data_IF_337133516196
#
_entry.id   IF_337133516196
#
_cell.length_a   1.000
_cell.length_b   1.000
_cell.length_c   1.000
_cell.angle_alpha   90.00
_cell.angle_beta   90.00
_cell.angle_gamma   90.00
#
_symmetry.space_group_name_H-M   'P 1'
#
loop_
_entity.id
_entity.type
_entity.pdbx_description
1 polymer ?
#
# COMPACT_ATOMS: atom_id res chain seq x y z
N UNK A 1 38.74 -12.71 -14.36
CA UNK A 1 38.73 -11.86 -14.02
C UNK A 1 38.53 -11.24 -12.18
N UNK A 2 39.77 -11.23 -11.75
CA UNK A 2 40.40 -11.29 -10.30
C UNK A 2 40.04 -9.59 -9.74
N UNK A 3 40.12 -9.72 -8.36
CA UNK A 3 39.88 -8.30 -7.32
C UNK A 3 41.93 -8.06 -7.45
N UNK A 4 41.93 -6.71 -7.60
CA UNK A 4 43.35 -6.23 -7.42
C UNK A 4 43.54 -6.81 -5.94
N UNK A 5 45.00 -7.08 -5.76
CA UNK A 5 46.06 -7.07 -4.78
C UNK A 5 45.50 -6.19 -3.26
N UNK A 6 45.23 -4.82 -3.88
CA UNK A 6 45.11 -4.06 -2.91
C UNK A 6 43.93 -3.79 -2.59
N UNK A 7 42.60 -3.94 -3.44
CA UNK A 7 41.02 -4.20 -3.14
C UNK A 7 40.79 -5.18 -2.11
N UNK A 8 41.43 -6.44 -2.51
CA UNK A 8 41.04 -7.44 -1.66
C UNK A 8 41.55 -7.10 -0.43
N UNK A 9 42.93 -6.63 -0.20
CA UNK A 9 43.32 -5.94 1.27
C UNK A 9 41.90 -5.54 1.81
N UNK A 10 41.79 -4.58 1.37
CA UNK A 10 41.10 -3.91 2.13
C UNK A 10 39.96 -4.01 2.25
N UNK A 11 39.09 -5.29 1.43
CA UNK A 11 37.75 -5.27 1.24
C UNK A 11 37.81 -6.63 2.95
N UNK A 12 39.25 -7.37 2.75
CA UNK A 12 39.00 -8.10 3.79
C UNK A 12 39.40 -7.51 5.11
N UNK A 13 40.15 -6.29 5.33
CA UNK A 13 40.32 -5.79 6.65
C UNK A 13 38.85 -4.65 6.61
N UNK A 14 37.87 -4.25 6.36
CA UNK A 14 36.23 -4.38 5.91
C UNK A 14 35.74 -5.20 6.89
N UNK A 15 35.77 -6.62 6.37
CA UNK A 15 35.05 -7.62 7.01
C UNK A 15 35.53 -7.86 8.09
N UNK A 16 36.84 -7.67 8.32
CA UNK A 16 37.49 -7.85 9.67
C UNK A 16 36.69 -6.85 10.83
N UNK A 17 36.51 -5.73 10.67
CA UNK A 17 35.82 -5.00 10.97
C UNK A 17 33.94 -5.49 11.76
N UNK A 18 33.63 -6.63 10.96
CA UNK A 18 32.22 -7.03 10.67
C UNK A 18 31.17 -5.92 10.68
N UNK A 19 31.07 -5.41 9.58
CA UNK A 19 30.30 -4.14 9.11
C UNK A 19 28.44 -5.12 8.82
N UNK A 20 27.34 -4.10 10.08
CA UNK A 20 26.39 -4.73 9.90
C UNK A 20 25.06 -4.52 8.58
N UNK A 21 25.79 -3.81 7.17
CA UNK A 21 25.41 -3.58 5.88
C UNK A 21 26.58 -2.78 5.11
N UNK A 22 26.42 -3.25 4.07
CA UNK A 22 27.05 -2.64 2.67
C UNK A 22 26.65 -2.67 1.59
N UNK A 23 27.42 -1.36 1.18
CA UNK A 23 26.73 -0.89 0.26
C UNK A 23 27.41 -0.07 -0.90
N UNK A 24 27.53 -0.59 -1.86
CA UNK A 24 28.03 0.16 -3.34
C UNK A 24 27.48 0.83 -4.10
N UNK A 25 27.99 2.22 -4.64
CA UNK A 25 27.76 3.14 -5.43
C UNK A 25 28.88 2.48 -6.77
N UNK A 26 27.89 2.09 -7.66
CA UNK A 26 28.49 1.44 -9.14
C UNK A 26 29.08 2.42 -9.52
N UNK A 27 28.61 3.90 -9.80
CA UNK A 27 29.11 5.20 -10.53
C UNK A 27 30.57 5.56 -10.13
N UNK A 28 30.45 5.68 -8.67
CA UNK A 28 31.83 5.84 -8.19
C UNK A 28 32.91 5.00 -7.81
N UNK A 29 32.29 3.98 -8.03
CA UNK A 29 33.64 2.71 -7.63
C UNK A 29 33.83 3.19 -5.87
N UNK A 30 33.15 2.95 -5.30
CA UNK A 30 33.04 3.44 -3.66
C UNK A 30 32.29 2.24 -2.91
N UNK A 31 32.70 1.45 -2.39
CA UNK A 31 32.53 0.85 -1.15
C UNK A 31 31.95 1.01 0.02
N UNK A 32 30.96 1.02 0.58
CA UNK A 32 30.81 1.84 2.49
C UNK A 32 29.90 0.50 3.34
N UNK A 33 30.64 0.49 4.22
CA UNK A 33 30.08 -0.66 5.09
C UNK A 33 29.90 0.43 6.37
N UNK A 34 28.50 -0.09 6.69
CA UNK A 34 28.35 0.42 8.02
C UNK A 34 28.47 -0.33 9.14
N UNK A 35 28.37 0.74 10.30
CA UNK A 35 29.55 -0.09 11.52
C UNK A 35 28.49 0.53 12.56
N UNK A 36 28.47 -0.18 13.81
CA UNK A 36 27.84 -0.39 15.21
C UNK A 36 28.18 1.35 15.03
N UNK A 37 29.21 1.99 15.04
CA UNK A 37 29.67 3.00 15.42
C UNK A 37 29.89 4.25 14.20
N UNK A 38 29.21 3.88 12.63
CA UNK A 38 29.90 5.27 12.28
C UNK A 38 29.80 4.09 10.76
N UNK A 39 30.58 5.15 10.12
CA UNK A 39 30.65 4.24 8.80
C UNK A 39 32.58 3.97 7.72
N UNK A 40 32.44 2.93 7.05
CA UNK A 40 33.64 2.68 6.48
C UNK A 40 33.80 2.42 5.16
N UNK A 41 34.32 3.25 4.08
CA UNK A 41 34.96 3.69 3.03
C UNK A 41 35.86 3.11 2.34
N UNK A 42 35.15 2.44 1.40
CA UNK A 42 37.03 1.81 0.35
C UNK A 42 36.44 1.96 -0.91
N UNK A 43 37.32 3.12 -1.58
CA UNK A 43 37.54 3.36 -2.96
C UNK A 43 37.95 2.05 -3.68
N UNK A 44 37.25 1.39 -4.60
CA UNK A 44 37.89 0.45 -5.27
C UNK A 44 38.52 0.97 -6.29
N UNK A 45 39.23 0.45 -6.97
CA UNK A 45 40.49 0.41 -8.08
C UNK A 45 40.18 -0.42 -9.31
N UNK A 46 39.11 -0.55 -10.43
CA UNK A 46 39.02 -1.57 -10.92
C UNK A 46 39.89 -1.93 -12.04
N UNK A 47 40.31 -2.91 -12.32
CA UNK A 47 41.41 -3.41 -13.54
C UNK A 47 39.96 -4.27 -14.62
N UNK A 48 40.39 -3.58 -15.88
CA UNK A 48 39.17 -3.63 -16.66
C UNK A 48 37.95 -2.95 -17.06
N UNK A 49 36.96 -3.77 -17.02
CA UNK A 49 35.18 -3.58 -16.76
C UNK A 49 34.72 -3.85 -15.18
N UNK A 50 33.91 -2.24 -15.10
CA UNK A 50 33.70 -1.91 -13.65
C UNK A 50 32.40 -2.62 -13.58
N UNK A 51 31.20 -3.27 -14.41
CA UNK A 51 30.31 -3.79 -14.03
C UNK A 51 30.54 -5.11 -13.71
N UNK A 52 31.87 -5.70 -14.85
CA UNK A 52 32.81 -7.30 -14.36
C UNK A 52 32.76 -7.27 -12.92
N UNK A 53 33.63 -6.01 -12.63
CA UNK A 53 34.57 -6.22 -11.54
C UNK A 53 33.94 -6.17 -10.31
N UNK A 54 32.86 -5.57 -10.22
CA UNK A 54 31.50 -5.20 -9.19
C UNK A 54 31.02 -6.88 -9.14
N UNK A 55 30.94 -7.04 -9.97
CA UNK A 55 30.41 -9.19 -9.90
C UNK A 55 31.15 -9.72 -9.22
N UNK A 56 32.48 -9.41 -9.49
CA UNK A 56 33.73 -10.24 -8.75
C UNK A 56 33.96 -9.61 -7.01
N UNK A 57 33.75 -8.22 -7.06
CA UNK A 57 33.56 -7.68 -5.64
C UNK A 57 32.66 -8.74 -4.88
N UNK A 58 30.84 -8.73 -5.63
CA UNK A 58 29.71 -8.95 -4.79
C UNK A 58 30.17 -10.50 -4.27
N UNK A 59 30.74 -11.47 -5.59
CA UNK A 59 30.90 -12.55 -5.13
C UNK A 59 31.86 -12.73 -4.31
N UNK A 60 32.83 -12.08 -4.12
CA UNK A 60 33.95 -11.76 -2.54
C UNK A 60 33.17 -12.21 -1.57
N UNK A 61 32.22 -10.98 -1.75
CA UNK A 61 31.74 -10.32 -0.20
C UNK A 61 30.80 -11.52 0.29
N UNK A 62 29.84 -12.21 -0.73
CA UNK A 62 29.32 -13.72 -0.55
C UNK A 62 29.97 -14.49 -0.05
N UNK A 63 30.84 -14.74 -0.58
CA UNK A 63 31.40 -16.16 -0.17
C UNK A 63 31.91 -15.65 1.19
N UNK A 64 32.51 -14.55 2.19
CA UNK A 64 32.76 -14.25 3.44
C UNK A 64 31.85 -14.14 4.06
N UNK A 65 30.56 -13.83 3.45
CA UNK A 65 29.16 -13.51 4.43
C UNK A 65 28.81 -14.40 4.84
N UNK A 66 28.33 -15.29 3.77
CA UNK A 66 27.99 -16.93 3.86
C UNK A 66 28.74 -18.06 3.91
N UNK A 67 30.10 -17.60 3.71
CA UNK A 67 30.96 -19.12 4.25
C UNK A 67 30.62 -20.60 3.14
N UNK A 68 30.13 -19.92 2.18
CA UNK A 68 29.47 -21.30 1.08
C UNK A 68 30.11 -20.89 -0.17
N UNK A 69 30.57 -21.89 -0.97
CA UNK A 69 31.40 -22.21 -2.33
C UNK A 69 30.71 -21.83 -3.61
N UNK A 70 29.23 -21.49 -3.14
CA UNK A 70 28.26 -21.79 -3.91
C UNK A 70 28.56 -20.46 -5.01
N UNK A 71 28.58 -19.43 -4.74
CA UNK A 71 29.34 -18.01 -5.53
C UNK A 71 27.94 -17.28 -5.69
N UNK A 72 28.27 -16.16 -5.41
CA UNK A 72 27.19 -14.89 -6.16
C UNK A 72 26.72 -15.20 -7.50
N UNK A 73 25.65 -15.45 -8.24
CA UNK A 73 24.60 -14.93 -7.45
C UNK A 73 23.73 -16.29 -7.29
N UNK A 74 24.27 -17.35 -7.24
CA UNK A 74 23.61 -19.14 -7.30
C UNK A 74 22.91 -18.77 -5.94
N UNK A 75 23.64 -18.48 -5.08
CA UNK A 75 23.03 -18.32 -3.36
C UNK A 75 21.75 -17.71 -3.69
N UNK A 76 21.29 -16.09 -4.06
CA UNK A 76 20.26 -15.67 -4.22
C UNK A 76 18.96 -16.25 -4.72
N UNK A 77 19.39 -17.14 -6.10
CA UNK A 77 18.39 -17.92 -6.81
C UNK A 77 18.18 -19.46 -5.53
N UNK A 78 18.74 -19.92 -4.75
CA UNK A 78 18.63 -21.01 -3.76
C UNK A 78 17.71 -20.37 -3.03
N UNK A 79 18.05 -19.24 -2.72
CA UNK A 79 17.41 -18.54 -0.99
C UNK A 79 16.03 -18.45 -1.89
N UNK A 80 15.74 -17.75 -2.88
CA UNK A 80 14.27 -17.39 -3.63
C UNK A 80 13.38 -18.88 -3.45
N UNK A 81 14.32 -20.22 -4.08
CA UNK A 81 12.91 -21.33 -3.97
C UNK A 81 13.10 -21.63 -2.32
N UNK A 82 14.13 -21.84 -1.43
CA UNK A 82 14.22 -22.45 -0.16
C UNK A 82 13.17 -22.37 0.68
N UNK A 83 12.35 -20.94 1.22
CA UNK A 83 11.29 -20.60 1.73
C UNK A 83 11.30 -20.45 3.41
N UNK A 84 12.27 -20.65 3.37
CA UNK A 84 12.37 -20.78 5.50
C UNK A 84 13.87 -20.10 5.59
N UNK A 85 13.61 -19.16 6.17
CA UNK A 85 14.87 -18.25 6.79
C UNK A 85 15.00 -18.41 8.49
N UNK A 86 16.24 -18.68 9.10
CA UNK A 86 16.32 -18.12 10.90
C UNK A 86 16.98 -16.69 10.19
N UNK A 87 16.77 -15.93 11.39
CA UNK A 87 17.23 -14.66 11.62
C UNK A 87 18.45 -14.37 10.85
N UNK A 88 19.48 -14.83 11.42
CA UNK A 88 20.66 -14.65 11.05
C UNK A 88 21.15 -14.62 9.85
N UNK A 89 20.29 -15.31 9.08
CA UNK A 89 20.81 -15.50 7.59
C UNK A 89 20.44 -14.28 6.81
N UNK A 90 19.32 -13.00 7.82
CA UNK A 90 19.13 -11.54 6.86
C UNK A 90 19.92 -10.74 6.82
N UNK A 91 20.64 -10.82 8.51
CA UNK A 91 22.02 -10.20 8.51
C UNK A 91 23.10 -9.84 7.63
N UNK A 92 23.16 -11.30 7.49
CA UNK A 92 24.33 -11.58 6.34
C UNK A 92 23.70 -11.23 4.84
N UNK A 93 22.75 -11.29 4.19
CA UNK A 93 22.34 -10.60 3.30
C UNK A 93 22.34 -9.14 2.65
N UNK A 94 22.55 -8.53 3.98
CA UNK A 94 22.73 -7.13 3.76
C UNK A 94 24.02 -6.79 3.99
N UNK A 95 24.63 -7.66 3.68
CA UNK A 95 26.80 -7.81 3.70
C UNK A 95 27.00 -7.69 2.37
N UNK A 96 25.88 -8.96 1.19
CA UNK A 96 26.22 -8.41 -0.19
C UNK A 96 27.03 -7.60 -1.09
N UNK A 97 26.32 -6.29 -0.58
CA UNK A 97 26.52 -5.23 -1.43
C UNK A 97 25.89 -5.37 -2.37
N UNK A 98 24.41 -5.98 -2.74
CA UNK A 98 23.66 -6.37 -3.89
C UNK A 98 22.42 -5.79 -3.23
N UNK A 99 21.73 -4.80 -3.66
CA UNK A 99 20.48 -4.18 -4.08
C UNK A 99 19.50 -5.09 -4.37
N UNK A 100 19.45 -6.91 -4.71
CA UNK A 100 18.50 -7.58 -4.79
C UNK A 100 18.66 -8.40 -3.25
N UNK A 101 19.80 -9.01 -2.70
CA UNK A 101 19.52 -9.06 -1.59
C UNK A 101 18.93 -8.05 -0.28
N UNK A 102 19.12 -6.79 -0.65
CA UNK A 102 18.67 -5.65 0.39
C UNK A 102 16.87 -5.98 0.06
N UNK A 103 16.53 -6.09 -1.06
CA UNK A 103 15.21 -5.92 -1.26
C UNK A 103 14.37 -7.19 -1.25
N UNK A 104 15.57 -8.52 -0.68
CA UNK A 104 14.96 -9.85 -0.23
C UNK A 104 14.74 -9.66 1.47
N UNK A 105 15.75 -8.90 1.66
CA UNK A 105 15.50 -8.60 3.33
C UNK A 105 14.82 -7.90 3.90
N UNK A 106 14.31 -6.80 3.20
CA UNK A 106 12.75 -6.07 3.58
C UNK A 106 11.49 -6.71 2.56
N UNK A 107 11.67 -7.89 1.85
CA UNK A 107 10.28 -8.62 1.71
C UNK A 107 10.52 -9.98 2.93
N UNK A 108 11.27 -10.35 3.74
CA UNK A 108 11.29 -11.03 4.76
C UNK A 108 9.89 -10.74 5.94
N UNK A 109 9.65 -12.34 5.89
CA UNK A 109 8.31 -12.50 7.07
C UNK A 109 9.52 -11.88 8.39
N UNK A 110 10.32 -12.10 8.74
CA UNK A 110 10.93 -11.92 10.02
C UNK A 110 11.72 -10.28 10.16
N UNK A 111 11.06 -9.36 9.14
CA UNK A 111 11.99 -8.13 9.06
C UNK A 111 11.64 -7.27 10.74
N UNK A 112 12.60 -6.87 10.82
CA UNK A 112 13.02 -5.76 12.25
C UNK A 112 12.92 -4.37 12.50
N UNK A 113 12.78 -3.88 13.04
CA UNK A 113 13.29 -2.23 12.71
C UNK A 113 14.68 -2.37 12.74
N UNK A 114 15.05 -2.95 13.39
CA UNK A 114 16.88 -2.89 13.46
C UNK A 114 17.21 -3.45 11.83
N UNK A 115 16.96 -4.48 11.01
CA UNK A 115 17.01 -5.09 10.04
C UNK A 115 16.51 -3.88 9.01
N UNK A 116 15.19 -3.35 9.17
CA UNK A 116 14.95 -2.44 8.12
C UNK A 116 16.02 -1.32 8.17
N UNK A 117 16.59 -0.46 9.75
CA UNK A 117 17.02 0.57 9.37
C UNK A 117 18.40 0.35 8.82
N UNK A 118 19.35 -0.89 8.87
CA UNK A 118 20.33 -1.30 8.26
C UNK A 118 19.84 -1.26 6.54
N UNK A 119 18.78 -1.94 6.52
CA UNK A 119 18.51 -2.16 4.97
C UNK A 119 17.72 -0.59 4.23
N UNK A 120 17.43 0.12 5.03
CA UNK A 120 17.26 1.39 4.39
C UNK A 120 18.45 2.12 4.32
N UNK A 121 19.39 2.20 5.18
CA UNK A 121 21.08 2.61 4.82
C UNK A 121 21.51 2.46 3.56
N UNK A 122 20.94 0.77 3.44
CA UNK A 122 22.08 -0.12 2.09
C UNK A 122 21.19 0.70 0.88
N UNK A 123 20.15 0.29 1.04
CA UNK A 123 19.23 0.94 -0.71
C UNK A 123 17.91 2.02 -0.31
N UNK A 124 18.25 3.16 -0.11
CA UNK A 124 17.06 4.10 0.72
C UNK A 124 16.47 4.78 -0.88
N UNK A 125 15.70 3.28 -1.52
CA UNK A 125 14.73 3.44 -2.34
C UNK A 125 13.42 3.53 -2.44
N UNK A 126 12.44 4.51 -2.95
CA UNK A 126 10.80 4.11 -3.19
C UNK A 126 10.40 2.95 -2.84
N UNK A 127 10.68 1.81 -3.38
CA UNK A 127 10.72 0.58 -3.61
C UNK A 127 10.55 -0.48 -2.17
N UNK A 128 11.66 -0.04 -1.63
CA UNK A 128 12.20 -0.59 -0.25
C UNK A 128 11.23 0.06 0.58
N UNK A 129 11.52 1.72 0.72
CA UNK A 129 10.12 2.38 1.50
C UNK A 129 8.57 2.03 1.93
N UNK A 130 8.20 1.51 0.53
CA UNK A 130 6.94 1.32 0.31
C UNK A 130 6.79 0.01 0.96
N UNK A 131 7.41 -1.12 0.80
CA UNK A 131 7.45 -2.16 1.21
C UNK A 131 7.48 -2.63 2.80
N UNK A 132 8.77 -1.89 3.21
CA UNK A 132 9.31 -1.79 4.96
C UNK A 132 7.67 -0.75 5.72
N UNK A 133 7.18 0.12 4.98
CA UNK A 133 6.18 0.51 5.29
C UNK A 133 4.86 -0.63 5.53
N UNK A 134 4.56 -1.70 4.92
CA UNK A 134 3.84 -2.40 5.27
C UNK A 134 3.71 -3.10 6.37
N UNK A 135 4.73 -2.88 7.48
CA UNK A 135 5.04 -3.87 8.62
C UNK A 135 4.69 -2.74 9.42
N UNK A 136 3.62 -3.04 10.51
CA UNK A 136 3.38 -2.15 11.62
C UNK A 136 4.28 -1.78 12.32
N UNK A 137 5.44 -2.57 13.12
CA UNK A 137 6.92 -2.26 13.58
C UNK A 137 7.23 -1.13 13.62
N UNK A 138 7.36 -1.36 11.93
CA UNK A 138 8.46 -0.02 11.32
C UNK A 138 7.60 0.94 11.28
N UNK A 139 6.07 1.27 11.40
CA UNK A 139 5.57 2.71 10.77
C UNK A 139 5.46 3.23 12.29
N UNK A 140 5.43 2.11 13.63
CA UNK A 140 5.07 2.99 14.94
C UNK A 140 6.71 3.03 15.29
N UNK A 141 7.68 2.88 14.74
CA UNK A 141 9.13 3.35 14.71
C UNK A 141 9.88 4.76 14.06
N UNK A 142 10.38 5.80 14.43
CA UNK A 142 11.06 6.99 14.08
C UNK A 142 12.06 6.49 12.75
N UNK A 143 12.65 5.14 12.06
CA UNK A 143 12.60 5.00 10.64
C UNK A 143 11.17 5.40 9.37
N UNK A 144 9.83 5.19 9.76
CA UNK A 144 9.00 4.83 9.55
C UNK A 144 9.00 6.55 8.66
N UNK A 145 8.93 7.32 9.76
CA UNK A 145 8.82 8.52 9.56
C UNK A 145 9.61 9.30 8.35
N UNK A 146 10.97 8.54 8.39
CA UNK A 146 11.70 8.83 7.26
C UNK A 146 11.45 8.24 6.21
N UNK A 147 11.18 7.54 5.99
CA UNK A 147 10.65 6.54 4.51
C UNK A 147 9.28 7.23 4.02
N UNK A 148 8.32 7.42 5.18
CA UNK A 148 6.86 8.27 4.26
C UNK A 148 7.82 9.78 3.84
N UNK A 149 8.62 10.45 4.98
CA UNK A 149 9.07 11.77 4.33
C UNK A 149 9.83 11.95 2.78
N UNK A 150 10.35 10.55 2.72
CA UNK A 150 11.63 10.21 1.25
C UNK A 150 9.92 10.05 0.15
N UNK A 151 8.89 9.03 0.58
CA UNK A 151 8.16 9.14 -0.16
C UNK A 151 7.63 9.98 -0.76
N UNK A 152 6.82 11.27 -0.03
CA UNK A 152 6.48 12.41 -0.21
C UNK A 152 7.55 13.30 -1.02
N UNK A 153 8.58 13.26 -0.75
CA UNK A 153 9.45 14.03 -1.30
C UNK A 153 10.07 13.44 -3.05
N UNK A 154 10.08 12.01 -3.22
CA UNK A 154 10.29 11.44 -4.10
C UNK A 154 8.88 11.19 -5.37
N UNK A 155 7.67 11.45 -4.51
CA UNK A 155 6.59 11.64 -5.54
C UNK A 155 6.32 12.50 -6.96
N UNK A 156 7.11 13.61 -6.62
CA UNK A 156 6.91 14.02 -8.33
C UNK A 156 7.77 13.50 -9.15
N UNK A 157 8.75 12.80 -8.95
CA UNK A 157 9.60 12.07 -9.94
C UNK A 157 8.93 10.40 -10.22
N UNK A 158 7.83 9.77 -9.53
CA UNK A 158 6.99 9.03 -9.36
C UNK A 158 6.56 9.32 -10.75
N UNK A 159 6.27 8.03 -11.64
CA UNK A 159 5.72 7.81 -13.30
C UNK A 159 4.45 7.10 -12.89
N UNK A 160 4.90 5.72 -12.61
CA UNK A 160 3.60 4.98 -12.48
C UNK A 160 2.66 4.79 -11.17
N UNK A 161 1.82 5.50 -12.35
CA UNK A 161 0.00 5.15 -11.30
C UNK A 161 -0.32 4.58 -9.77
N UNK A 162 0.32 3.34 -10.06
CA UNK A 162 0.46 2.03 -9.02
C UNK A 162 1.61 2.59 -7.79
N UNK A 163 2.46 2.37 -8.19
CA UNK A 163 3.56 3.43 -7.58
C UNK A 163 2.88 4.83 -6.68
N UNK A 164 2.48 5.38 -7.36
CA UNK A 164 1.78 6.60 -6.75
C UNK A 164 0.67 6.73 -5.86
N UNK A 165 0.02 5.90 -5.98
CA UNK A 165 -0.70 5.26 -4.96
C UNK A 165 -0.58 4.41 -4.07
N UNK A 166 0.31 3.81 -3.91
CA UNK A 166 1.00 2.96 -2.87
C UNK A 166 1.93 3.67 -2.31
N UNK A 167 2.67 4.73 -3.21
CA UNK A 167 3.66 5.34 -2.10
C UNK A 167 2.62 6.72 -1.43
N UNK A 168 1.74 7.14 -1.91
CA UNK A 168 0.64 8.27 -0.96
C UNK A 168 0.38 7.12 0.30
N UNK A 169 -0.57 5.85 -0.24
CA UNK A 169 -1.00 5.43 1.02
C UNK A 169 0.00 4.84 1.86
N UNK A 170 1.27 4.57 1.64
CA UNK A 170 2.06 3.81 2.40
C UNK A 170 2.62 5.30 3.85
N UNK A 171 2.26 6.57 2.78
CA UNK A 171 3.15 7.55 3.36
C UNK A 171 1.99 8.20 4.43
N UNK A 172 1.23 8.02 4.72
CA UNK A 172 -0.38 8.69 4.67
C UNK A 172 -1.30 8.07 6.02
N UNK A 173 -0.24 6.90 6.08
CA UNK A 173 -0.50 5.95 7.40
C UNK A 173 -0.43 6.98 8.53
N UNK A 174 -1.52 6.72 9.80
CA UNK A 174 -1.69 7.53 11.13
C UNK A 174 -0.10 7.77 11.62
N UNK A 175 0.51 9.10 11.88
CA UNK A 175 1.57 9.10 12.70
C UNK A 175 2.61 9.51 12.22
N UNK A 176 3.06 8.83 11.14
CA UNK A 176 3.82 9.24 10.28
C UNK A 176 4.16 10.43 9.18
N UNK A 177 3.42 10.97 9.02
CA UNK A 177 3.43 12.76 8.58
C UNK A 177 3.10 13.39 9.66
N UNK A 178 3.57 14.49 9.43
CA UNK A 178 2.61 16.16 10.44
C UNK A 178 1.82 15.86 9.65
N UNK A 179 0.82 17.34 10.46
CA UNK A 179 -0.46 17.04 10.32
C UNK A 179 -0.33 18.43 8.46
N UNK A 180 0.65 19.21 9.01
CA UNK A 180 1.17 20.47 7.78
C UNK A 180 1.22 19.58 6.72
N UNK A 181 2.04 18.52 6.94
CA UNK A 181 2.87 17.47 5.32
C UNK A 181 1.51 17.09 4.58
N UNK A 182 1.16 16.31 5.67
CA UNK A 182 -0.57 15.77 5.25
C UNK A 182 -1.18 16.41 4.39
N UNK A 183 -1.69 17.79 5.15
CA UNK A 183 -2.56 18.98 4.19
C UNK A 183 -1.49 19.02 2.59
N UNK A 184 -0.71 19.62 2.72
CA UNK A 184 0.17 19.73 1.84
C UNK A 184 0.19 18.49 0.68
N UNK A 185 0.28 17.36 0.90
CA UNK A 185 -0.03 16.46 0.19
C UNK A 185 -0.90 16.06 0.02
N UNK A 186 -2.31 16.43 0.74
CA UNK A 186 -3.76 16.50 0.38
C UNK A 186 -4.60 17.29 -0.84
N UNK A 187 -3.86 18.76 -0.39
CA UNK A 187 -4.01 19.97 -1.57
C UNK A 187 -3.07 19.25 -3.12
N UNK A 188 -1.54 18.95 -3.29
CA UNK A 188 -1.54 18.02 -4.49
C UNK A 188 -2.64 17.36 -4.58
N UNK A 189 -3.38 16.74 -4.47
CA UNK A 189 -4.25 15.64 -4.62
C UNK A 189 -5.40 16.15 -5.66
N UNK A 190 -5.52 17.67 -5.63
CA UNK A 190 -6.36 18.23 -6.53
C UNK A 190 -6.17 17.91 -7.76
N UNK A 191 -4.99 17.77 -8.35
CA UNK A 191 -4.50 17.63 -9.93
C UNK A 191 -4.28 16.04 -10.06
N UNK A 192 -3.72 15.43 -9.50
CA UNK A 192 -3.61 13.82 -9.41
C UNK A 192 -4.40 12.82 -8.68
N UNK A 193 -5.50 12.71 -9.52
CA UNK A 193 -6.32 11.46 -8.87
C UNK A 193 -5.61 10.39 -7.94
N UNK A 194 -4.39 10.01 -8.37
CA UNK A 194 -4.19 8.00 -8.16
C UNK A 194 -3.47 8.81 -6.35
N UNK A 195 -3.44 10.44 -5.94
CA UNK A 195 -3.07 10.13 -4.15
C UNK A 195 -4.16 10.22 -3.57
N UNK A 196 -5.39 10.79 -4.26
CA UNK A 196 -7.06 10.86 -3.47
C UNK A 196 -7.08 9.41 -3.60
N UNK A 197 -6.71 8.37 -4.45
CA UNK A 197 -7.12 6.87 -3.63
C UNK A 197 -5.67 6.67 -2.82
N UNK A 198 -4.59 6.87 -2.82
CA UNK A 198 -3.66 6.58 -1.71
C UNK A 198 -4.17 6.57 -0.49
N UNK A 199 -4.98 7.73 -0.16
CA UNK A 199 -5.40 9.10 1.05
C UNK A 199 -6.82 7.59 1.66
N UNK A 200 -7.82 7.58 0.46
CA UNK A 200 -8.65 6.68 1.08
C UNK A 200 -8.29 5.29 1.34
N UNK A 201 -7.24 4.51 0.70
CA UNK A 201 -6.55 3.46 1.39
C UNK A 201 -5.93 3.48 2.54
N UNK A 202 -5.47 4.46 2.83
CA UNK A 202 -4.22 5.03 4.63
C UNK A 202 -5.49 4.94 5.26
N UNK A 203 -6.45 6.39 5.19
CA UNK A 203 -6.92 6.45 6.13
C UNK A 203 -7.91 7.36 5.88
N UNK A 204 -9.34 5.92 5.24
CA UNK A 204 -11.13 5.92 4.77
C UNK A 204 -11.58 7.32 5.79
N UNK A 205 -11.57 7.07 7.54
CA UNK A 205 -12.21 7.54 8.40
C UNK A 205 -11.28 8.71 8.66
N UNK A 206 -10.23 9.13 8.27
CA UNK A 206 -9.35 10.56 8.82
C UNK A 206 -9.00 11.17 7.60
N UNK A 207 -10.10 11.28 6.62
CA UNK A 207 -9.23 12.30 5.24
C UNK A 207 -9.28 13.85 5.84
N UNK A 208 -7.83 14.58 5.27
CA UNK A 208 -7.26 15.99 5.48
C UNK A 208 -9.04 16.86 5.43
N UNK A 209 -9.49 17.04 4.66
CA UNK A 209 -10.56 17.40 3.61
C UNK A 209 -11.92 16.69 4.80
N UNK A 210 -12.45 17.56 5.23
CA UNK A 210 -13.58 17.17 6.29
C UNK A 210 -14.78 17.79 5.43
N UNK A 211 -15.53 16.53 5.56
CA UNK A 211 -17.78 17.04 4.67
C UNK A 211 -18.30 17.29 5.90
N UNK A 212 -19.81 17.74 5.58
CA UNK A 212 -20.78 17.82 6.76
C UNK A 212 -20.99 16.56 6.73
N UNK A 213 -21.74 16.01 7.97
CA UNK A 213 -22.20 14.74 8.29
C UNK A 213 -23.37 14.81 7.50
N UNK A 214 -24.21 13.45 6.76
CA UNK A 214 -25.44 13.92 6.79
C UNK A 214 -26.06 14.46 7.80
N UNK A 215 -27.53 14.87 6.86
CA UNK A 215 -28.24 15.93 7.62
C UNK A 215 -29.14 15.36 8.51
N UNK A 216 -29.59 13.81 8.11
CA UNK A 216 -30.20 12.75 9.32
C UNK A 216 -29.06 12.24 10.28
N UNK A 217 -28.11 12.64 10.02
CA UNK A 217 -26.64 11.84 11.40
C UNK A 217 -27.41 11.81 12.56
N UNK A 218 -27.51 12.75 13.31
CA UNK A 218 -28.27 12.70 14.90
C UNK A 218 -29.85 12.24 14.94
N UNK A 219 -30.24 11.69 13.87
CA UNK A 219 -31.61 10.99 13.71
C UNK A 219 -30.82 9.84 13.68
N UNK A 220 -30.33 9.43 12.81
CA UNK A 220 -29.55 7.53 13.10
C UNK A 220 -28.67 7.51 13.88
N UNK A 221 -27.79 8.38 15.11
CA UNK A 221 -27.54 7.75 15.90
C UNK A 221 -28.55 7.86 17.40
N UNK A 222 -29.46 8.73 16.86
CA UNK A 222 -30.60 8.65 17.88
C UNK A 222 -31.33 7.22 17.87
N UNK A 223 -31.56 6.94 16.23
CA UNK A 223 -32.46 5.06 16.17
C UNK A 223 -31.33 4.30 16.43
N UNK A 224 -30.51 4.32 16.06
CA UNK A 224 -29.44 3.16 15.97
C UNK A 224 -28.37 2.69 16.94
N UNK A 225 -28.36 3.94 17.81
CA UNK A 225 -27.20 3.61 18.85
C UNK A 225 -27.88 2.17 20.12
N UNK A 226 -28.70 2.44 20.25
CA UNK A 226 -28.67 1.00 20.94
C UNK A 226 -28.87 -0.47 20.47
N UNK A 227 -29.13 -0.09 19.12
CA UNK A 227 -28.75 -1.42 18.46
C UNK A 227 -26.74 -1.71 18.22
N UNK A 228 -26.54 -0.68 17.78
CA UNK A 228 -24.97 -0.51 18.12
C UNK A 228 -24.26 -1.13 19.44
N UNK A 229 -24.67 -0.22 20.25
CA UNK A 229 -24.45 -1.10 22.48
C UNK A 229 -24.99 -2.39 22.10
N UNK A 230 -25.97 -2.71 21.73
CA UNK A 230 -25.67 -3.91 21.44
C UNK A 230 -24.97 -4.88 20.81
N UNK A 231 -23.97 -4.59 20.14
CA UNK A 231 -23.28 -5.49 18.81
C UNK A 231 -23.79 -5.17 17.65
N UNK A 232 -24.69 -4.98 17.36
CA UNK A 232 -25.27 -4.52 15.74
C UNK A 232 -24.11 -3.74 14.76
N UNK A 233 -23.07 -4.65 13.98
CA UNK A 233 -22.16 -4.21 13.53
C UNK A 233 -22.68 -3.37 12.03
N UNK A 234 -23.80 -3.38 11.70
CA UNK A 234 -24.43 -2.97 10.27
C UNK A 234 -25.28 -1.39 10.93
N UNK A 235 -25.53 -1.01 12.40
CA UNK A 235 -25.77 0.06 12.70
C UNK A 235 -24.63 0.96 13.10
N UNK A 236 -23.35 -0.03 13.73
CA UNK A 236 -22.09 0.81 13.73
C UNK A 236 -22.22 1.56 12.69
N UNK A 237 -21.76 0.49 11.74
CA UNK A 237 -21.22 1.19 10.06
C UNK A 237 -22.54 2.48 9.30
N UNK A 238 -23.54 2.25 9.82
CA UNK A 238 -24.83 2.99 8.92
C UNK A 238 -24.28 4.61 10.20
N UNK A 239 -23.82 4.31 11.30
CA UNK A 239 -23.64 5.53 11.85
C UNK A 239 -22.36 6.20 11.45
N UNK A 240 -21.54 5.34 11.32
CA UNK A 240 -20.50 5.83 10.52
C UNK A 240 -20.12 6.30 8.88
N UNK A 241 -21.24 5.94 8.26
CA UNK A 241 -21.16 5.64 7.17
C UNK A 241 -21.44 7.54 7.08
N UNK A 242 -22.70 7.73 7.87
CA UNK A 242 -23.57 9.12 7.56
C UNK A 242 -22.71 10.24 8.53
N UNK A 243 -21.64 10.33 9.43
CA UNK A 243 -20.78 10.81 9.98
C UNK A 243 -19.68 11.32 9.21
N UNK A 244 -19.32 12.77 9.63
CA UNK A 244 -18.62 13.73 8.54
C UNK A 244 -17.16 13.04 7.71
N UNK A 245 -17.23 12.14 8.55
CA UNK A 245 -15.44 10.92 8.35
C UNK A 245 -16.28 10.23 7.24
N UNK A 246 -17.38 9.48 7.30
CA UNK A 246 -18.18 8.91 6.45
C UNK A 246 -18.94 9.69 4.96
N UNK A 247 -18.86 10.62 5.10
CA UNK A 247 -19.54 11.47 3.99
C UNK A 247 -17.84 11.47 3.17
N UNK A 248 -17.02 12.05 4.15
CA UNK A 248 -15.71 12.25 3.57
C UNK A 248 -15.32 11.53 1.98
N UNK A 249 -15.48 10.25 2.85
CA UNK A 249 -14.81 8.87 2.21
C UNK A 249 -15.81 8.54 0.87
N UNK A 250 -16.99 9.28 0.73
CA UNK A 250 -17.90 8.49 -0.22
C UNK A 250 -18.08 9.69 -0.90
N UNK A 251 -17.59 11.18 -0.63
CA UNK A 251 -17.24 11.96 -1.59
C UNK A 251 -16.11 12.11 -2.44
N UNK A 252 -15.34 11.58 -1.66
CA UNK A 252 -13.72 11.35 -2.07
C UNK A 252 -14.18 9.76 -3.25
N UNK A 253 -14.20 8.92 -3.05
CA UNK A 253 -14.67 7.82 -3.72
C UNK A 253 -15.56 8.09 -5.16
N UNK A 254 -16.73 9.14 -4.74
CA UNK A 254 -17.23 9.72 -6.14
C UNK A 254 -16.75 10.49 -6.89
N UNK A 255 -15.73 11.88 -6.31
CA UNK A 255 -14.47 12.53 -6.55
C UNK A 255 -13.46 11.75 -7.93
N UNK A 256 -13.51 10.76 -7.64
CA UNK A 256 -12.42 9.83 -8.22
C UNK A 256 -12.97 9.44 -9.43
N UNK A 257 -14.07 8.47 -9.06
CA UNK A 257 -14.49 7.65 -9.89
C UNK A 257 -15.61 8.53 -11.28
N UNK A 258 -15.61 9.94 -10.93
CA UNK A 258 -16.12 10.84 -12.01
C UNK A 258 -15.29 10.75 -13.33
N UNK A 259 -14.31 10.82 -12.83
CA UNK A 259 -13.31 11.16 -13.93
C UNK A 259 -11.71 10.33 -14.03
N UNK A 260 -12.15 8.97 -13.65
CA UNK A 260 -10.60 7.95 -13.69
C UNK A 260 -9.55 8.35 -14.55
N UNK A 261 -8.55 8.11 -14.47
CA UNK A 261 -7.74 8.48 -15.40
C UNK A 261 -7.09 7.44 -16.61
N UNK A 262 -7.11 6.06 -14.98
CA UNK A 262 -6.76 4.50 -15.61
C UNK A 262 -7.84 3.79 -15.11
N UNK A 263 -7.44 2.39 -15.49
CA UNK A 263 -8.24 0.95 -14.98
C UNK A 263 -7.74 0.74 -13.63
N UNK A 264 -6.40 0.68 -13.48
CA UNK A 264 -5.96 0.83 -12.03
C UNK A 264 -6.43 1.50 -10.77
N UNK A 265 -6.96 2.82 -11.03
CA UNK A 265 -7.48 3.82 -10.39
C UNK A 265 -9.01 3.24 -10.51
N UNK A 266 -9.59 3.26 -11.38
CA UNK A 266 -10.92 2.54 -10.68
C UNK A 266 -11.09 1.15 -10.25
N UNK A 267 -10.47 -0.13 -10.95
CA UNK A 267 -10.22 -1.21 -10.38
C UNK A 267 -9.86 -0.93 -8.13
N UNK A 268 -8.54 -0.01 -8.03
CA UNK A 268 -8.45 0.18 -6.86
C UNK A 268 -9.48 0.80 -5.41
N UNK A 269 -9.97 1.49 -6.83
CA UNK A 269 -11.13 2.52 -5.77
C UNK A 269 -12.57 1.67 -5.13
N UNK A 270 -12.38 1.13 -6.61
CA UNK A 270 -14.31 -0.27 -6.09
C UNK A 270 -13.72 -0.85 -4.81
N UNK A 271 -12.16 -1.92 -5.21
CA UNK A 271 -11.99 -2.58 -4.05
C UNK A 271 -11.55 -2.08 -2.61
N UNK A 272 -11.19 -1.06 -2.79
CA UNK A 272 -11.03 0.00 -1.69
C UNK A 272 -12.68 0.19 -0.90
N UNK A 273 -13.47 0.80 -1.72
CA UNK A 273 -15.07 0.95 -1.36
C UNK A 273 -16.04 -0.30 -0.97
N UNK A 274 -15.42 -1.57 -1.91
CA UNK A 274 -15.62 -2.64 -1.21
C UNK A 274 -15.50 -3.25 0.29
N UNK A 275 -14.12 -2.97 0.53
CA UNK A 275 -13.62 -3.04 1.96
C UNK A 275 -13.96 -2.42 3.07
N UNK A 276 -14.74 -1.51 2.56
CA UNK A 276 -15.00 -0.36 3.24
C UNK A 276 -16.37 -0.61 3.73
N UNK A 277 -17.17 -1.64 3.06
CA UNK A 277 -18.38 -2.05 3.18
C UNK A 277 -18.53 -3.22 3.43
N UNK A 278 -17.21 -4.56 3.56
CA UNK A 278 -17.19 -5.60 3.40
C UNK A 278 -17.66 -6.64 4.43
N UNK A 279 -18.32 -6.02 5.74
CA UNK A 279 -19.15 -6.19 6.80
C UNK A 279 -20.54 -7.02 5.97
N UNK A 280 -20.90 -6.15 4.95
CA UNK A 280 -22.05 -6.87 4.85
C UNK A 280 -22.33 -7.93 3.57
N UNK A 281 -20.47 -8.30 3.23
CA UNK A 281 -20.52 -9.67 2.49
C UNK A 281 -19.21 -10.65 2.96
N UNK A 282 -20.01 -10.91 4.29
CA UNK A 282 -19.14 -12.20 4.57
C UNK A 282 -18.46 -13.42 3.71
N UNK A 283 -19.15 -14.04 2.71
CA UNK A 283 -19.33 -15.11 1.53
C UNK A 283 -18.27 -14.31 1.01
N UNK A 284 -17.76 -13.19 1.27
CA UNK A 284 -16.43 -12.63 0.22
C UNK A 284 -16.68 -12.11 -1.26
N UNK A 285 -15.77 -11.78 -2.14
CA UNK A 285 -15.92 -10.82 -3.49
C UNK A 285 -16.69 -11.42 -4.34
N UNK A 286 -18.02 -10.75 -4.91
CA UNK A 286 -18.64 -11.73 -6.33
C UNK A 286 -18.46 -11.13 -7.28
N UNK A 287 -18.51 -12.41 -8.47
CA UNK A 287 -17.77 -11.61 -9.60
C UNK A 287 -19.05 -12.17 -10.54
N UNK A 288 -20.06 -11.24 -10.67
CA UNK A 288 -20.92 -10.85 -11.25
C UNK A 288 -21.10 -9.74 -11.69
N UNK A 289 -22.31 -8.99 -13.05
CA UNK A 289 -22.29 -7.26 -12.94
C UNK A 289 -22.88 -7.03 -11.98
N UNK A 290 -23.30 -5.56 -11.82
CA UNK A 290 -23.57 -4.54 -11.04
C UNK A 290 -25.14 -4.80 -11.22
N UNK A 291 -25.99 -5.35 -12.25
CA UNK A 291 -27.65 -5.78 -11.97
C UNK A 291 -27.74 -6.68 -10.96
N UNK A 292 -26.75 -7.60 -11.61
CA UNK A 292 -26.79 -9.05 -10.52
C UNK A 292 -26.68 -8.64 -9.05
N UNK A 293 -25.94 -7.64 -8.69
CA UNK A 293 -25.86 -6.94 -7.23
C UNK A 293 -26.91 -6.30 -6.85
N UNK A 294 -27.55 -5.66 -7.27
CA UNK A 294 -28.79 -4.75 -7.48
C UNK A 294 -29.63 -6.12 -7.08
N UNK A 295 -29.96 -7.14 -8.06
CA UNK A 295 -31.15 -7.81 -7.49
C UNK A 295 -31.56 -8.64 -6.45
N UNK A 296 -29.99 -8.92 -6.39
CA UNK A 296 -29.78 -9.79 -5.10
C UNK A 296 -29.92 -8.82 -3.32
N UNK A 297 -29.75 -7.83 -3.71
CA UNK A 297 -29.79 -6.99 -2.28
C UNK A 297 -30.95 -7.18 -1.51
N UNK A 298 -31.84 -6.92 -2.28
CA UNK A 298 -33.64 -7.41 -1.46
C UNK A 298 -32.97 -8.57 -0.78
N UNK A 299 -32.87 -9.55 -1.12
CA UNK A 299 -32.96 -10.90 -0.25
C UNK A 299 -31.89 -10.76 0.66
N UNK A 300 -30.88 -10.83 0.74
CA UNK A 300 -29.93 -10.07 1.83
C UNK A 300 -30.73 -9.35 3.20
N UNK A 301 -31.18 -8.41 2.93
CA UNK A 301 -32.17 -7.87 3.77
C UNK A 301 -32.68 -8.52 4.98
N UNK A 302 -33.82 -9.50 3.94
CA UNK A 302 -34.73 -10.69 4.51
C UNK A 302 -33.80 -11.50 5.41
N UNK A 303 -32.82 -11.86 4.84
CA UNK A 303 -32.18 -13.01 5.25
C UNK A 303 -31.30 -12.70 6.79
N UNK A 304 -30.91 -11.53 6.62
CA UNK A 304 -29.80 -10.90 8.00
C UNK A 304 -30.16 -10.84 9.01
N UNK A 305 -30.43 -11.04 9.98
CA UNK A 305 -30.78 -10.54 11.59
C UNK A 305 -30.80 -8.93 11.68
N UNK A 306 -29.28 -8.56 11.50
CA UNK A 306 -28.83 -7.12 11.72
C UNK A 306 -29.39 -6.00 11.09
N UNK A 307 -29.64 -6.73 9.77
CA UNK A 307 -30.42 -5.83 8.79
C UNK A 307 -31.84 -5.44 9.32
N UNK A 308 -32.37 -6.42 9.39
CA UNK A 308 -34.11 -6.70 9.67
C UNK A 308 -34.07 -5.78 11.16
N UNK A 309 -33.11 -6.12 12.45
CA UNK A 309 -33.18 -5.01 13.54
C UNK A 309 -32.92 -3.55 13.01
N UNK A 310 -32.14 -3.00 11.94
CA UNK A 310 -32.24 -2.01 11.81
C UNK A 310 -33.63 -1.34 11.14
N UNK A 311 -34.01 -2.42 10.33
CA UNK A 311 -35.58 -1.75 9.98
C UNK A 311 -36.46 -2.09 10.63
N UNK A 312 -36.50 -2.69 11.43
CA UNK A 312 -37.67 -2.87 12.89
C UNK A 312 -37.29 -1.28 13.54
N UNK A 313 -36.19 -1.00 13.91
CA UNK A 313 -35.65 0.64 14.12
C UNK A 313 -36.45 1.61 13.65
N UNK A 314 -36.01 1.27 11.89
CA UNK A 314 -35.89 2.57 11.19
C UNK A 314 -35.85 2.35 9.61
N UNK A 315 -37.63 1.88 9.45
CA UNK A 315 -37.81 1.63 8.07
C UNK A 315 -37.32 2.43 7.16
N UNK A 316 -37.27 3.84 7.19
CA UNK A 316 -36.59 4.50 6.27
C UNK A 316 -35.38 4.71 5.92
N UNK A 317 -34.22 3.72 6.28
CA UNK A 317 -33.07 2.84 6.14
C UNK A 317 -33.12 1.50 4.96
N UNK A 318 -34.18 1.57 4.27
CA UNK A 318 -33.88 0.32 3.56
C UNK A 318 -33.37 0.14 2.26
N UNK A 319 -33.42 1.49 1.62
CA UNK A 319 -32.51 1.93 0.51
C UNK A 319 -31.16 2.37 0.69
N UNK A 320 -30.77 2.72 1.87
CA UNK A 320 -29.60 2.70 2.14
C UNK A 320 -28.66 1.35 2.49
N UNK A 321 -29.62 0.96 3.47
CA UNK A 321 -28.85 -0.63 3.33
C UNK A 321 -29.18 -1.35 2.00
N UNK A 322 -29.52 -1.85 1.16
CA UNK A 322 -29.46 -1.97 -0.40
C UNK A 322 -28.20 -1.22 -1.00
N UNK A 323 -28.15 -0.35 -0.83
CA UNK A 323 -27.21 0.76 -1.20
C UNK A 323 -25.83 -0.09 -0.43
N UNK A 324 -25.44 0.04 0.67
CA UNK A 324 -24.48 -0.38 1.14
C UNK A 324 -24.41 -1.85 0.87
N UNK A 325 -25.12 -3.05 0.41
CA UNK A 325 -25.27 -4.31 0.34
C UNK A 325 -24.53 -3.95 -1.39
N UNK A 326 -25.10 -2.98 -2.24
CA UNK A 326 -24.32 -3.31 -3.74
C UNK A 326 -22.63 -2.80 -3.58
N UNK A 327 -22.34 -1.77 -2.68
CA UNK A 327 -21.39 -1.47 -2.42
C UNK A 327 -20.14 -2.13 -1.88
N UNK A 328 -20.78 -3.28 -1.47
CA UNK A 328 -20.03 -3.83 -0.73
C UNK A 328 -19.62 -5.17 -1.60
N UNK A 329 -19.84 -5.18 -2.78
CA UNK A 329 -19.98 -6.26 -4.05
C UNK A 329 -19.47 -5.84 -5.22
N UNK A 330 -19.18 -4.11 -4.84
CA UNK A 330 -18.13 -3.57 -5.97
C UNK A 330 -16.52 -4.08 -6.06
N UNK A 331 -15.59 -4.11 -7.65
CA UNK A 331 -14.80 -4.00 -7.59
C UNK A 331 -14.03 -5.26 -9.10
N UNK A 332 -13.36 -5.64 -9.20
CA UNK A 332 -13.21 -6.05 -10.31
C UNK A 332 -14.40 -6.61 -11.37
N UNK A 333 -15.13 -7.92 -10.34
CA UNK A 333 -16.29 -8.54 -10.93
C UNK A 333 -17.53 -7.96 -11.91
N UNK A 334 -17.84 -6.86 -11.53
CA UNK A 334 -18.55 -5.65 -12.20
C UNK A 334 -17.32 -5.06 -13.34
N UNK A 335 -16.24 -4.85 -13.40
CA UNK A 335 -15.82 -4.41 -14.38
C UNK A 335 -15.63 -5.05 -15.55
N UNK A 336 -15.04 -6.78 -15.20
CA UNK A 336 -14.94 -7.82 -15.91
C UNK A 336 -15.75 -7.92 -17.60
N UNK A 337 -17.06 -7.59 -17.74
CA UNK A 337 -17.80 -7.81 -18.87
C UNK A 337 -16.67 -6.11 -19.52
N UNK A 338 -16.73 -5.27 -19.32
CA UNK A 338 -16.56 -4.21 -20.04
C UNK A 338 -15.06 -4.08 -19.91
N UNK A 339 -14.37 -4.50 -18.81
CA UNK A 339 -12.37 -4.07 -19.26
C UNK A 339 -12.03 -5.63 -19.88
N UNK A 340 -12.22 -6.67 -19.17
CA UNK A 340 -11.64 -7.81 -19.63
C UNK A 340 -11.02 -7.65 -21.54
N UNK A 341 -9.89 -7.90 -21.54
CA UNK A 341 -9.13 -7.26 -23.08
C UNK A 341 -9.33 -6.01 -23.31
N UNK A 342 -9.45 -5.46 -22.83
CA UNK A 342 -9.78 -3.70 -23.15
C UNK A 342 -8.82 -2.87 -22.73
N UNK A 343 -7.56 -2.21 -23.89
CA UNK A 343 -6.66 -0.98 -23.62
C UNK A 343 -7.24 -0.04 -23.87
N UNK A 344 -8.99 0.19 -23.32
CA UNK A 344 -9.12 1.42 -23.71
C UNK A 344 -8.77 3.05 -22.41
N UNK A 345 -8.27 3.32 -22.99
CA UNK A 345 -7.89 5.02 -22.24
C UNK A 345 -8.46 6.07 -22.71
N UNK A 346 -8.59 6.85 -21.41
CA UNK A 346 -9.12 8.25 -21.38
C UNK A 346 -10.84 8.58 -21.80
N UNK A 347 -11.08 8.69 -22.64
CA UNK A 347 -12.67 9.34 -22.81
C UNK A 347 -13.30 7.40 -23.56
N UNK A 348 -12.81 7.34 -24.41
CA UNK A 348 -13.12 5.45 -24.63
C UNK A 348 -13.32 4.62 -23.07
N UNK A 349 -12.77 4.56 -22.27
CA UNK A 349 -12.15 4.05 -21.09
C UNK A 349 -14.06 4.59 -20.41
N UNK A 350 -13.95 5.94 -20.05
CA UNK A 350 -14.93 6.55 -19.37
C UNK A 350 -16.34 6.22 -19.69
N UNK A 351 -16.61 6.18 -21.02
CA UNK A 351 -17.80 5.94 -22.11
C UNK A 351 -17.98 4.04 -21.50
N UNK A 352 -16.56 3.31 -21.78
CA UNK A 352 -17.37 1.70 -21.52
C UNK A 352 -17.45 1.63 -20.04
N UNK A 353 -17.36 2.38 -19.19
CA UNK A 353 -17.24 2.39 -17.56
C UNK A 353 -18.72 2.73 -16.99
N UNK A 354 -19.91 3.69 -18.15
CA UNK A 354 -20.55 4.05 -17.88
C UNK A 354 -21.61 3.26 -17.24
N UNK A 355 -21.92 2.42 -18.00
CA UNK A 355 -23.21 1.18 -17.63
C UNK A 355 -22.78 0.61 -16.22
N UNK A 356 -21.72 0.63 -15.66
CA UNK A 356 -21.51 0.09 -14.38
C UNK A 356 -21.25 1.50 -13.28
N UNK A 357 -20.53 2.15 -14.15
CA UNK A 357 -20.01 3.12 -13.04
C UNK A 357 -21.63 4.02 -12.56
N UNK A 358 -22.29 4.20 -13.53
CA UNK A 358 -23.43 5.01 -13.15
C UNK A 358 -24.39 4.59 -12.27
N UNK A 359 -24.73 3.21 -12.12
CA UNK A 359 -25.05 2.38 -10.66
C UNK A 359 -24.66 2.85 -9.31
N UNK A 360 -23.11 2.65 -9.77
CA UNK A 360 -22.26 2.59 -8.21
C UNK A 360 -22.72 3.93 -7.93
N UNK A 361 -22.46 5.11 -8.66
CA UNK A 361 -22.63 6.20 -8.12
C UNK A 361 -24.27 6.78 -7.71
N UNK A 362 -25.36 6.10 -8.09
CA UNK A 362 -26.56 5.96 -7.61
C UNK A 362 -26.95 5.95 -6.21
N UNK A 363 -25.62 4.22 -5.71
CA UNK A 363 -25.58 4.26 -4.51
C UNK A 363 -24.90 5.31 -3.47
N UNK A 364 -23.39 5.60 -4.15
CA UNK A 364 -22.90 6.40 -3.39
C UNK A 364 -23.96 7.78 -3.45
N UNK A 365 -24.61 8.26 -4.14
CA UNK A 365 -25.46 9.67 -3.82
C UNK A 365 -26.58 9.03 -2.51
N UNK A 366 -27.04 8.53 -3.20
CA UNK A 366 -28.02 7.57 -2.00
C UNK A 366 -27.44 7.59 -0.30
N UNK A 367 -26.17 7.16 -0.18
CA UNK A 367 -25.60 7.16 1.10
C UNK A 367 -25.25 8.95 1.47
N UNK A 368 -24.91 9.49 0.75
CA UNK A 368 -24.23 10.86 0.30
C UNK A 368 -25.79 12.01 1.06
N UNK A 369 -26.86 11.74 0.29
CA UNK A 369 -27.85 12.68 0.38
C UNK A 369 -29.19 12.65 1.23
N UNK A 370 -29.74 13.16 1.89
CA UNK A 370 -31.18 12.65 2.85
C UNK A 370 -31.92 12.45 2.33
N UNK A 371 -32.77 11.22 2.82
CA UNK A 371 -33.81 10.54 1.90
C UNK A 371 -34.95 11.60 2.17
#
# INVERSE_FOLDING_TARGET
MELTSEDALRLNVLLANKPLAIRIHDSSMALYGLLENGEATVKLNPEGNDEKYLKVVRAFLSEKALGSPGGYPLYLQRWTRQGQMQEQSLEQLLQLGDPQAVFAVVCAEGLTVELARRAWWAAPDAENARRMLQTGDIVAADIGKEMADYLVEYLPFETDVEDMMESVRMAAQPGLLSEEKRQTLWEKSARKTPYLVGFIAATPDDLPEKQPARNDHDQLISGLSPLAEGGNRLAELMIKVSSSNGQGFLHTVQRILSKPPTQEVVNTTLDIARDYFKLLRPEGDPDCAVDDLIDESPVYLLENDEARACLDAMPSLEQDLLAMRVLSGVGWGILRLVLSGSTAMGSLMRRKLEPVLTPVNEKISRLSSSA
#
